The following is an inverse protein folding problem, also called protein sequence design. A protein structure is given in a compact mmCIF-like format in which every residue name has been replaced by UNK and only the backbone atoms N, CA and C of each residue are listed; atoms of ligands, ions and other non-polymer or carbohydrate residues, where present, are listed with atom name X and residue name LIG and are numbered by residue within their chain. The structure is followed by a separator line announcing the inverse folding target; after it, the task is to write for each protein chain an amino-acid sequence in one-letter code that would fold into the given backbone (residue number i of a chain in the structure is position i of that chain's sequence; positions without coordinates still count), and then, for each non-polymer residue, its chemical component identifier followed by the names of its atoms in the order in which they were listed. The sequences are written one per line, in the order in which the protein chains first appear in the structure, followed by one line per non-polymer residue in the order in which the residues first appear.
data_IF_754245947325
#
_entry.id   IF_754245947325
#
_cell.length_a   1.000
_cell.length_b   1.000
_cell.length_c   1.000
_cell.angle_alpha   90.00
_cell.angle_beta   90.00
_cell.angle_gamma   90.00
#
_symmetry.space_group_name_H-M   'P 1'
#
loop_
_entity.id
_entity.type
_entity.pdbx_description
1 polymer ?
#
# COMPACT_ATOMS: atom_id res chain seq x y z
N UNK A 1 14.65 -6.79 9.91
CA UNK A 1 14.72 -8.26 8.45
C UNK A 1 13.55 -8.06 7.84
N UNK A 2 13.56 -7.71 6.62
CA UNK A 2 12.56 -7.58 5.61
C UNK A 2 11.91 -8.51 5.09
N UNK A 3 10.74 -8.73 5.06
CA UNK A 3 10.07 -9.86 4.31
C UNK A 3 9.96 -9.53 3.31
N UNK A 4 9.96 -10.88 2.11
CA UNK A 4 10.49 -10.96 0.54
C UNK A 4 8.94 -11.56 0.38
N UNK A 5 8.20 -11.45 -0.76
CA UNK A 5 7.92 -12.17 -1.68
C UNK A 5 5.59 -11.74 -1.39
N UNK A 6 5.36 -12.33 -0.45
CA UNK A 6 3.52 -12.10 -0.65
C UNK A 6 3.12 -10.74 0.11
N UNK A 7 4.24 -9.96 1.39
CA UNK A 7 3.99 -8.49 1.47
C UNK A 7 3.54 -7.40 0.66
N UNK A 8 3.97 -7.47 -0.84
CA UNK A 8 4.16 -7.08 -1.58
C UNK A 8 2.48 -6.90 -2.56
N UNK A 9 1.45 -7.21 -2.15
CA UNK A 9 -0.07 -7.40 -2.53
C UNK A 9 0.13 -5.97 -2.21
N UNK A 10 -0.06 -5.45 -2.88
CA UNK A 10 -0.65 -3.84 -2.52
C UNK A 10 -2.24 -3.85 -2.03
N UNK A 11 -2.63 -3.13 -1.03
CA UNK A 11 -3.78 -3.22 -0.53
C UNK A 11 -5.23 -2.67 -1.30
N UNK A 12 -4.66 -1.86 -1.85
CA UNK A 12 -6.00 -1.48 -2.90
C UNK A 12 -6.29 -2.52 -3.79
N UNK A 13 -5.19 -3.06 -4.10
CA UNK A 13 -5.71 -4.35 -5.41
C UNK A 13 -6.27 -5.33 -4.51
N UNK A 14 -5.36 -5.96 -3.26
CA UNK A 14 -6.38 -7.12 -2.66
C UNK A 14 -8.28 -6.62 -2.50
N UNK A 15 -8.16 -5.32 -2.37
CA UNK A 15 -9.68 -5.15 -1.56
C UNK A 15 -10.61 -5.30 -3.03
N UNK A 16 -9.58 -4.94 -4.05
CA UNK A 16 -10.72 -5.10 -5.81
C UNK A 16 -10.97 -6.45 -5.74
N UNK A 17 -10.43 -7.65 -5.27
CA UNK A 17 -10.65 -8.54 -5.79
C UNK A 17 -11.90 -9.19 -4.94
N UNK A 18 -12.77 -8.26 -3.86
CA UNK A 18 -13.92 -8.53 -3.29
C UNK A 18 -14.15 -9.79 -2.89
N UNK A 19 -12.75 -10.96 -2.53
CA UNK A 19 -12.59 -12.22 -2.42
C UNK A 19 -11.60 -12.21 -0.89
N UNK A 20 -12.80 -12.53 0.28
CA UNK A 20 -12.22 -12.83 1.19
C UNK A 20 -11.76 -13.70 1.81
N UNK A 21 -11.61 -14.75 1.06
CA UNK A 21 -11.05 -16.29 1.15
C UNK A 21 -9.62 -16.28 0.75
N UNK A 22 -9.64 -15.59 -0.62
CA UNK A 22 -8.15 -15.63 -1.34
C UNK A 22 -7.65 -14.35 -0.16
N UNK A 23 -7.97 -13.47 0.13
CA UNK A 23 -7.25 -12.44 1.35
C UNK A 23 -6.62 -12.97 2.21
N UNK A 24 -7.72 -13.86 2.89
CA UNK A 24 -7.21 -14.83 3.79
C UNK A 24 -6.12 -16.40 3.58
N UNK A 25 -5.48 -16.47 2.42
CA UNK A 25 -5.23 -17.33 1.97
C UNK A 25 -3.73 -16.43 1.88
N UNK A 26 -3.72 -14.93 1.22
CA UNK A 26 -2.42 -14.11 1.21
C UNK A 26 -2.06 -14.05 2.54
N UNK A 27 -2.90 -13.47 3.11
CA UNK A 27 -2.64 -13.45 4.83
C UNK A 27 -1.88 -15.07 5.34
N UNK A 28 -2.26 -15.69 5.26
CA UNK A 28 -1.63 -17.28 5.30
C UNK A 28 0.16 -16.88 4.74
N UNK A 29 -0.31 -16.74 3.33
CA UNK A 29 1.37 -16.85 2.86
C UNK A 29 1.81 -16.06 3.77
N UNK A 30 1.67 -14.65 4.17
CA UNK A 30 2.89 -14.03 4.57
C UNK A 30 2.62 -13.83 6.16
N UNK A 31 1.87 -14.80 6.96
CA UNK A 31 2.18 -15.39 8.01
C UNK A 31 2.88 -16.19 8.37
N UNK A 32 3.20 -17.44 7.02
CA UNK A 32 3.97 -18.47 7.38
C UNK A 32 5.44 -17.39 7.15
N UNK A 33 5.53 -16.32 6.23
CA UNK A 33 6.64 -15.82 5.51
C UNK A 33 7.11 -15.13 7.59
N UNK A 34 6.37 -14.69 8.04
CA UNK A 34 6.73 -14.10 9.41
C UNK A 34 7.35 -15.02 10.50
N UNK A 35 6.54 -15.88 10.15
CA UNK A 35 6.91 -16.91 11.23
C UNK A 35 8.30 -17.64 10.97
N UNK A 36 9.05 -17.70 9.47
CA UNK A 36 9.86 -18.73 9.17
C UNK A 36 11.16 -17.39 8.98
N UNK A 37 10.77 -16.34 8.89
CA UNK A 37 11.96 -15.26 9.35
C UNK A 37 12.13 -14.96 10.24
N UNK A 38 11.34 -15.60 11.76
CA UNK A 38 11.67 -15.39 12.92
C UNK A 38 11.44 -13.80 13.60
N UNK A 39 9.84 -13.20 13.10
CA UNK A 39 9.38 -12.63 13.29
C UNK A 39 7.83 -12.77 13.95
N UNK A 40 7.78 -12.59 15.08
CA UNK A 40 6.54 -12.57 16.08
C UNK A 40 5.82 -11.91 15.80
N UNK A 41 5.16 -10.57 15.36
CA UNK A 41 4.23 -9.54 15.06
C UNK A 41 4.71 -8.71 13.60
N UNK A 42 3.63 -8.55 12.64
CA UNK A 42 3.83 -7.84 11.67
C UNK A 42 3.11 -6.79 12.47
N UNK A 43 3.19 -5.36 11.61
CA UNK A 43 3.10 -4.06 11.81
C UNK A 43 2.31 -4.02 10.58
N UNK A 44 1.11 -4.66 10.45
CA UNK A 44 -0.09 -4.89 8.95
C UNK A 44 -1.50 -5.70 9.80
N UNK A 45 -1.92 -5.52 9.27
CA UNK A 45 -2.40 -4.40 7.59
C UNK A 45 -2.88 -3.00 8.44
N UNK A 46 -2.36 -2.05 7.03
CA UNK A 46 -3.14 -0.61 7.20
C UNK A 46 -4.30 -0.14 6.73
N UNK A 47 -5.20 0.34 7.42
CA UNK A 47 -6.71 0.34 7.45
C UNK A 47 -7.04 1.33 7.53
N UNK A 48 -6.82 2.64 7.43
CA UNK A 48 -7.70 4.08 6.77
C UNK A 48 -8.20 3.97 5.83
N UNK A 49 -9.24 4.60 5.55
CA UNK A 49 -10.02 4.78 4.63
C UNK A 49 -9.29 6.11 3.35
N UNK A 50 -9.48 5.69 2.24
CA UNK A 50 -8.65 6.68 1.28
C UNK A 50 -10.02 7.88 1.11
N UNK A 51 -9.56 8.69 2.08
CA UNK A 51 -10.80 9.78 2.00
C UNK A 51 -10.41 11.12 1.33
N UNK A 52 -8.69 11.00 1.03
CA UNK A 52 -8.37 11.91 0.32
C UNK A 52 -7.62 11.17 -0.80
N UNK A 53 -8.02 11.81 -2.50
CA UNK A 53 -7.02 10.64 -3.10
C UNK A 53 -5.62 11.16 -3.27
N UNK A 54 -5.62 12.43 -2.85
CA UNK A 54 -3.74 12.56 -2.72
C UNK A 54 -3.06 11.99 -1.31
N UNK A 55 -3.62 11.55 -0.81
CA UNK A 55 -2.82 11.08 0.17
C UNK A 55 -1.77 9.96 -0.40
N UNK A 56 -0.62 10.33 0.47
CA UNK A 56 0.58 9.62 -0.23
C UNK A 56 0.40 7.83 0.58
N UNK A 57 -0.07 7.34 1.60
CA UNK A 57 0.03 6.40 1.83
C UNK A 57 -1.56 5.05 1.55
N UNK A 58 -2.25 5.73 0.25
CA UNK A 58 -3.66 5.06 -0.11
C UNK A 58 -3.22 3.79 -0.79
N UNK A 59 -1.83 3.57 -1.19
CA UNK A 59 -1.42 2.35 -1.65
C UNK A 59 -1.43 1.06 -1.02
N UNK A 60 -1.09 1.83 0.33
CA UNK A 60 -1.36 0.63 1.77
C UNK A 60 -2.62 0.72 2.25
N UNK A 61 -3.65 1.13 1.87
CA UNK A 61 -5.47 1.09 2.76
C UNK A 61 -5.93 0.33 1.75
N UNK A 62 -6.99 -0.24 1.95
CA UNK A 62 -7.81 -1.32 1.06
C UNK A 62 -8.86 0.00 0.12
N UNK A 63 -9.63 0.74 0.67
CA UNK A 63 -10.79 1.66 0.31
C UNK A 63 -11.00 2.54 1.02
N UNK A 64 -12.10 3.55 0.37
CA UNK A 64 -12.47 3.88 0.80
C UNK A 64 -13.71 4.06 1.49
N UNK A 65 -14.51 2.81 1.41
CA UNK A 65 -15.78 2.09 1.97
C UNK A 65 -15.29 0.96 3.13
N UNK A 66 -15.53 1.94 4.56
CA UNK A 66 -15.20 1.57 5.59
C UNK A 66 -15.62 -0.01 5.59
N UNK A 67 -16.65 -0.71 5.46
CA UNK A 67 -17.21 -1.70 5.22
C UNK A 67 -16.40 -2.99 4.65
N UNK A 68 -15.80 -2.48 3.47
CA UNK A 68 -14.83 -3.46 2.48
C UNK A 68 -13.34 -3.34 3.27
N UNK A 69 -12.80 -1.89 3.95
CA UNK A 69 -11.55 -1.93 4.47
C UNK A 69 -11.73 -2.93 5.98
N UNK A 70 -12.75 -3.21 6.38
CA UNK A 70 -13.00 -3.72 7.45
C UNK A 70 -12.61 -5.19 7.18
N UNK A 71 -13.43 -5.54 6.65
CA UNK A 71 -13.66 -7.08 6.10
C UNK A 71 -12.64 -7.61 5.43
N UNK A 72 -11.99 -6.93 4.41
CA UNK A 72 -10.77 -7.60 4.01
C UNK A 72 -9.19 -7.47 4.57
N UNK A 73 -9.74 -6.17 5.91
CA UNK A 73 -8.71 -6.51 6.93
C UNK A 73 -8.92 -7.16 7.70
N UNK A 74 -9.91 -7.72 8.36
CA UNK A 74 -10.34 -8.98 8.97
C UNK A 74 -9.63 -10.57 8.93
N UNK A 75 -9.90 -10.18 7.07
CA UNK A 75 -9.50 -12.06 6.67
C UNK A 75 -8.14 -11.84 6.31
N UNK A 76 -7.14 -10.56 6.32
CA UNK A 76 -5.66 -10.41 6.17
C UNK A 76 -5.70 -11.09 7.60
N UNK A 77 -5.99 -10.24 8.65
CA UNK A 77 -5.43 -10.75 10.16
C UNK A 77 -5.30 -11.93 10.11
N UNK A 78 -6.93 -12.46 10.07
CA UNK A 78 -7.18 -14.03 10.58
C UNK A 78 -6.00 -14.94 9.67
N UNK A 79 -5.68 -14.74 8.18
CA UNK A 79 -4.56 -15.59 7.55
C UNK A 79 -3.11 -15.51 8.13
N UNK A 80 -2.90 -14.19 9.04
CA UNK A 80 -1.71 -14.31 9.06
C UNK A 80 -1.61 -14.86 10.59
N UNK A 81 -2.34 -14.68 11.79
CA UNK A 81 -2.53 -14.89 12.90
C UNK A 81 -2.59 -16.41 12.63
N UNK A 82 -3.02 -16.98 11.93
CA UNK A 82 -3.01 -18.82 11.83
C UNK A 82 -1.75 -19.29 11.73
N UNK A 83 -0.59 -18.63 11.70
CA UNK A 83 0.30 -18.91 11.60
C UNK A 83 1.40 -18.85 12.73
N UNK A 84 0.32 -18.84 14.14
CA UNK A 84 0.82 -17.91 15.58
C UNK A 84 1.74 -17.15 15.54
N UNK A 85 1.67 -16.30 14.12
CA UNK A 85 2.39 -14.75 14.79
C UNK A 85 1.19 -13.90 14.89
N UNK A 86 1.72 -12.46 15.27
CA UNK A 86 0.75 -11.63 15.63
C UNK A 86 0.40 -10.48 14.54
N UNK A 87 -0.42 -9.63 14.59
CA UNK A 87 -0.56 -8.49 13.51
C UNK A 87 -0.63 -7.35 14.20
N UNK A 88 -0.48 -5.92 13.81
CA UNK A 88 -0.44 -4.98 14.74
C UNK A 88 -1.23 -3.89 13.34
N UNK A 89 -3.11 -4.05 13.86
CA UNK A 89 -3.72 -3.16 12.82
C UNK A 89 -3.51 -1.54 12.86
N UNK A 90 -3.22 -0.97 11.82
CA UNK A 90 -2.94 0.59 11.74
C UNK A 90 -3.21 1.72 10.68
N UNK A 91 -3.61 2.28 10.75
CA UNK A 91 -3.19 3.64 12.17
C UNK A 91 -4.26 4.21 12.61
N UNK A 92 -4.32 3.72 14.10
CA UNK A 92 -5.52 3.71 14.71
C UNK A 92 -5.32 5.59 15.46
N UNK A 93 -6.35 6.73 14.99
CA UNK A 93 -7.37 6.43 13.84
C UNK A 93 -6.88 7.77 13.30
N UNK A 94 -7.48 7.95 11.60
CA UNK A 94 -7.63 9.17 11.04
C UNK A 94 -6.26 9.76 10.26
N UNK A 95 -5.36 8.00 10.30
CA UNK A 95 -4.38 9.28 9.38
C UNK A 95 -4.70 9.28 8.44
N UNK A 96 -5.12 10.25 6.97
CA UNK A 96 -5.46 10.55 6.58
C UNK A 96 -4.98 11.12 5.05
N UNK A 97 -3.57 12.04 5.40
CA UNK A 97 -2.61 12.66 4.90
C UNK A 97 -1.06 12.81 5.47
N UNK A 98 -0.29 12.43 4.38
CA UNK A 98 0.97 12.41 4.95
C UNK A 98 1.76 14.07 5.40
N UNK A 99 1.30 14.86 4.80
CA UNK A 99 1.71 15.98 4.86
C UNK A 99 1.51 16.60 6.58
N UNK A 100 2.71 17.40 7.19
CA UNK A 100 2.17 17.73 8.54
C UNK A 100 1.75 16.63 9.40
N UNK A 101 1.68 15.20 9.27
CA UNK A 101 0.88 14.34 9.90
C UNK A 101 1.05 14.37 11.13
N UNK A 102 2.28 14.56 11.97
CA UNK A 102 2.59 15.29 13.64
C UNK A 102 1.64 15.91 14.13
N UNK A 103 1.34 16.91 13.17
CA UNK A 103 0.75 17.89 13.39
C UNK A 103 -0.85 18.42 13.02
N UNK A 104 -0.63 17.47 12.16
CA UNK A 104 -2.10 17.35 11.32
C UNK A 104 -3.35 17.42 12.59
N UNK A 105 -4.46 17.96 12.78
CA UNK A 105 -5.63 18.00 13.40
C UNK A 105 -6.50 17.65 12.92
N UNK A 106 -7.22 16.62 12.69
CA UNK A 106 -8.22 16.06 11.88
C UNK A 106 -9.74 16.32 12.57
N UNK A 107 -10.52 17.40 12.21
CA UNK A 107 -11.61 17.83 13.05
C UNK A 107 -12.58 17.13 12.02
N UNK A 108 -13.54 15.97 12.82
CA UNK A 108 -14.42 15.34 12.61
C UNK A 108 -15.78 15.19 13.88
N UNK A 109 -16.54 15.33 13.30
CA UNK A 109 -17.94 15.11 14.10
C UNK A 109 -17.83 13.24 14.69
N UNK A 110 -18.24 13.39 15.70
CA UNK A 110 -18.86 12.29 16.03
C UNK A 110 -19.11 11.08 15.10
N UNK A 111 -20.32 11.51 14.96
CA UNK A 111 -21.17 10.22 13.74
C UNK A 111 -20.15 9.94 13.04
N UNK A 112 -19.41 11.14 11.91
CA UNK A 112 -18.85 10.54 10.72
C UNK A 112 -16.91 10.03 11.42
N UNK A 113 -16.89 10.24 12.42
CA UNK A 113 -15.78 9.48 13.09
C UNK A 113 -16.32 8.01 13.27
N UNK A 114 -17.28 7.88 13.60
CA UNK A 114 -17.47 6.20 14.31
C UNK A 114 -18.22 5.80 12.95
N UNK A 115 -19.20 6.48 11.90
CA UNK A 115 -19.71 5.71 11.05
C UNK A 115 -18.87 5.36 9.73
N UNK A 116 -17.34 6.38 9.49
CA UNK A 116 -16.55 6.36 8.49
C UNK A 116 -15.45 5.38 8.81
N UNK A 117 -14.92 7.02 9.88
CA UNK A 117 -12.90 6.36 10.27
C UNK A 117 -12.62 5.43 10.97
N UNK A 118 -13.64 4.52 12.11
CA UNK A 118 -13.39 3.89 12.82
C UNK A 118 -14.45 2.86 12.25
N UNK A 119 -14.87 2.28 11.72
CA UNK A 119 -15.86 1.41 10.96
C UNK A 119 -15.29 0.54 11.00
N UNK A 120 -14.29 0.61 9.83
CA UNK A 120 -12.99 -0.35 9.66
C UNK A 120 -12.19 -1.24 10.62
N UNK A 121 -11.83 -0.25 11.34
CA UNK A 121 -10.88 -0.63 12.97
C UNK A 121 -12.32 -1.83 13.30
N UNK A 122 -13.42 -1.10 14.11
CA UNK A 122 -14.62 -2.07 14.60
C UNK A 122 -14.43 -3.15 13.83
N UNK A 123 -14.43 -3.38 12.94
CA UNK A 123 -14.98 -4.96 12.13
C UNK A 123 -13.92 -5.39 12.04
N UNK A 124 -12.62 -5.07 12.12
CA UNK A 124 -11.14 -5.58 12.08
C UNK A 124 -11.08 -6.36 13.65
N UNK A 125 -11.28 -5.36 14.25
CA UNK A 125 -11.29 -5.86 16.03
C UNK A 125 -11.88 -7.10 16.55
N UNK A 126 -13.45 -6.35 16.36
CA UNK A 126 -14.38 -7.78 16.48
C UNK A 126 -14.29 -9.27 15.62
N UNK A 127 -13.92 -8.53 14.14
CA UNK A 127 -13.95 -10.26 13.26
C UNK A 127 -12.86 -10.97 13.58
N UNK A 128 -11.66 -10.19 14.08
CA UNK A 128 -10.23 -10.91 13.83
C UNK A 128 -9.16 -10.90 15.04
N UNK A 129 -9.65 -10.26 16.36
CA UNK A 129 -9.32 -9.94 16.88
C UNK A 129 -7.61 -10.09 17.18
N UNK A 130 -6.96 -8.72 16.59
CA UNK A 130 -6.18 -8.41 16.33
C UNK A 130 -5.10 -8.82 17.59
N UNK A 131 -3.55 -9.08 17.30
CA UNK A 131 -2.60 -8.99 19.08
C UNK A 131 -2.79 -7.67 19.35
N UNK A 132 -2.22 -6.40 18.17
CA UNK A 132 -1.69 -5.03 18.68
C UNK A 132 -2.69 -4.27 17.63
N UNK A 133 -2.62 -2.87 18.14
CA UNK A 133 -3.48 -1.80 17.58
C UNK A 133 -1.83 -0.68 17.03
N UNK A 134 -1.44 0.05 16.23
CA UNK A 134 -1.10 1.17 16.41
C UNK A 134 -1.85 1.91 16.56
N UNK A 135 -1.66 3.63 17.25
CA UNK A 135 -2.37 4.48 17.48
C UNK A 135 -1.24 5.12 16.66
N UNK A 136 -1.78 6.28 15.70
CA UNK A 136 -1.43 7.27 14.29
C UNK A 136 -0.96 8.52 15.37
N UNK A 137 -0.03 9.39 14.23
CA UNK A 137 0.63 10.30 14.61
C UNK A 137 -0.37 11.48 14.64
N UNK A 138 -1.63 11.72 14.40
CA UNK A 138 -2.25 12.60 14.41
C UNK A 138 -3.28 13.27 15.45
N UNK A 139 -3.65 14.50 15.49
CA UNK A 139 -4.65 15.05 17.17
C UNK A 139 -6.43 14.06 15.91
N UNK A 140 -7.07 13.99 16.63
CA UNK A 140 -8.18 13.91 16.43
C UNK A 140 -9.18 15.19 17.16
N UNK A 141 -9.47 16.04 17.18
CA UNK A 141 -10.43 17.17 17.46
C UNK A 141 -9.54 17.71 18.44
N UNK A 142 -7.89 17.93 18.20
CA UNK A 142 -7.06 18.81 19.17
C UNK A 142 -6.46 17.86 20.38
N UNK A 143 -6.46 16.25 20.07
CA UNK A 143 -6.09 15.66 21.21
C UNK A 143 -5.29 14.68 20.16
N UNK A 144 -4.05 14.39 20.70
CA UNK A 144 -3.06 13.23 19.90
C UNK A 144 -4.01 11.65 20.08
N UNK A 145 -4.25 11.21 18.81
CA UNK A 145 -4.72 9.90 18.94
C UNK A 145 -3.79 9.05 20.17
N UNK A 146 -2.67 8.98 20.08
CA UNK A 146 -1.77 8.22 21.14
C UNK A 146 -2.12 8.74 22.73
N UNK A 147 -2.82 10.26 23.00
CA UNK A 147 -3.25 10.30 24.08
C UNK A 147 -4.36 10.72 24.13
N UNK A 148 -5.46 9.86 23.43
CA UNK A 148 -6.71 10.00 23.53
C UNK A 148 -7.65 8.95 24.64
N UNK A 149 -8.36 9.22 25.66
CA UNK A 149 -8.81 7.99 26.60
C UNK A 149 -9.77 7.53 25.80
N UNK A 150 -10.83 8.09 24.97
CA UNK A 150 -11.77 7.96 24.56
C UNK A 150 -11.67 6.93 23.63
N UNK A 151 -10.66 7.30 22.52
CA UNK A 151 -10.67 6.31 21.77
C UNK A 151 -9.57 5.24 22.18
N UNK A 152 -8.86 5.12 23.13
CA UNK A 152 -7.93 3.70 23.12
C UNK A 152 -8.94 3.10 24.38
N UNK A 153 -9.41 3.96 25.79
CA UNK A 153 -9.85 2.54 26.46
C UNK A 153 -11.25 2.83 25.98
N UNK A 154 -11.92 4.15 25.99
CA UNK A 154 -13.53 3.98 26.19
C UNK A 154 -14.08 2.87 24.75
N UNK A 155 -13.40 3.62 23.45
CA UNK A 155 -14.22 2.88 22.93
C UNK A 155 -13.14 1.51 22.17
N UNK A 156 -12.05 1.59 21.89
CA UNK A 156 -11.17 0.34 21.36
C UNK A 156 -11.14 -0.79 22.38
N UNK A 157 -11.66 -0.49 23.69
CA UNK A 157 -11.73 -1.47 24.68
C UNK A 157 -12.53 -1.62 25.63
N UNK A 158 -13.44 -0.76 25.69
CA UNK A 158 -14.37 -0.85 26.84
C UNK A 158 -16.21 -1.23 25.71
N UNK A 159 -15.98 -0.85 24.67
CA UNK A 159 -16.91 -0.49 23.94
C UNK A 159 -17.36 -2.20 22.54
N UNK A 160 -15.77 -2.29 22.26
CA UNK A 160 -14.96 -3.16 21.33
C UNK A 160 -14.54 -4.31 21.80
N UNK A 161 -14.30 -3.86 23.20
CA UNK A 161 -13.40 -5.46 23.80
C UNK A 161 -12.52 -5.98 23.48
N UNK A 162 -11.61 -4.87 22.91
CA UNK A 162 -10.01 -5.34 22.25
C UNK A 162 -9.29 -5.35 23.55
N UNK A 163 -8.45 -6.88 23.78
CA UNK A 163 -7.82 -7.09 25.18
C UNK A 163 -6.48 -7.01 24.49
N UNK A 164 -5.72 -6.78 23.26
CA UNK A 164 -5.10 -7.18 22.98
C UNK A 164 -3.52 -5.93 23.15
N UNK A 165 -2.58 -5.34 23.01
CA UNK A 165 -1.61 -4.47 23.03
C UNK A 165 -1.99 -3.16 22.31
N UNK A 166 -1.60 -2.27 22.68
CA UNK A 166 -1.58 -1.37 22.07
C UNK A 166 -0.19 -0.51 21.78
N UNK A 167 0.26 -0.29 20.65
CA UNK A 167 1.41 0.48 20.26
C UNK A 167 1.24 1.76 19.64
N UNK A 168 2.12 2.57 20.25
CA UNK A 168 2.18 3.67 19.17
C UNK A 168 2.90 4.02 18.02
N UNK A 169 2.87 4.86 17.32
CA UNK A 169 3.55 4.87 15.72
C UNK A 169 4.63 5.69 16.18
N UNK A 170 6.11 5.44 15.24
CA UNK A 170 7.38 5.65 15.83
C UNK A 170 6.81 7.38 16.17
N UNK A 171 7.08 7.65 17.44
CA UNK A 171 7.97 8.93 17.76
C UNK A 171 6.27 10.09 17.72
N UNK A 172 5.33 8.73 17.98
CA UNK A 172 3.95 9.42 17.53
C UNK A 172 3.68 10.13 19.47
N UNK A 173 2.95 10.93 19.34
CA UNK A 173 2.64 11.92 20.51
C UNK A 173 3.67 12.28 21.26
N UNK A 174 3.77 13.39 22.14
CA UNK A 174 4.29 14.36 22.88
C UNK A 174 4.25 13.68 24.36
N UNK A 175 3.12 13.54 24.95
CA UNK A 175 3.41 13.32 26.55
C UNK A 175 3.24 11.48 27.10
N UNK A 176 4.40 11.61 27.61
CA UNK A 176 4.25 9.86 27.85
C UNK A 176 3.41 9.18 28.80
N UNK A 177 3.08 10.24 29.60
CA UNK A 177 2.41 9.95 30.92
C UNK A 177 0.60 9.89 30.27
N UNK A 178 0.32 11.08 29.73
CA UNK A 178 -0.75 11.17 29.00
C UNK A 178 -0.98 9.92 28.01
N UNK A 179 0.19 9.45 27.33
CA UNK A 179 -0.18 8.25 26.27
C UNK A 179 -0.24 6.98 27.40
N UNK A 180 0.58 7.11 28.50
CA UNK A 180 0.17 5.47 29.31
C UNK A 180 -1.64 5.63 29.90
N UNK A 181 -1.65 7.06 30.28
CA UNK A 181 -2.72 6.97 30.97
C UNK A 181 -3.96 6.61 29.48
N UNK A 182 -3.63 7.22 28.40
CA UNK A 182 -5.05 6.84 27.62
C UNK A 182 -5.26 5.35 27.05
N UNK A 183 -3.60 4.72 27.31
CA UNK A 183 -3.66 3.09 27.03
C UNK A 183 -2.70 2.80 26.42
N UNK A 184 -2.05 3.68 26.08
CA UNK A 184 -0.78 2.56 24.97
C UNK A 184 -0.36 2.33 26.06
N UNK A 185 0.58 0.71 25.71
CA UNK A 185 1.26 -0.16 26.30
C UNK A 185 2.46 -0.10 26.29
N UNK A 186 2.81 0.24 25.16
CA UNK A 186 4.24 0.68 24.68
C UNK A 186 4.49 1.40 23.89
N UNK A 187 4.99 2.48 23.87
CA UNK A 187 6.14 3.74 22.93
C UNK A 187 6.79 3.54 22.57
N UNK A 188 6.71 3.63 20.94
CA UNK A 188 7.76 3.45 20.12
C UNK A 188 8.98 4.87 19.26
N UNK A 189 10.13 4.88 19.21
CA UNK A 189 10.87 3.54 19.32
C UNK A 189 11.47 2.90 20.93
N UNK A 190 10.82 4.05 21.97
CA UNK A 190 11.06 3.93 23.62
C UNK A 190 12.56 5.16 23.55
N UNK A 191 12.27 6.41 23.34
CA UNK A 191 12.79 7.70 23.68
C UNK A 191 13.70 7.63 25.35
N UNK A 192 14.55 8.16 25.95
CA UNK A 192 15.02 8.37 26.65
C UNK A 192 13.99 9.23 27.83
N UNK A 193 13.66 10.06 27.20
CA UNK A 193 13.24 11.11 27.74
C UNK A 193 11.49 10.41 27.98
N UNK A 194 11.29 10.06 26.93
CA UNK A 194 9.79 9.12 27.71
C UNK A 194 10.01 8.24 29.06
N UNK A 195 11.00 7.48 29.17
CA UNK A 195 11.16 7.14 30.03
C UNK A 195 11.30 8.05 31.44
N UNK A 196 12.03 9.43 31.00
CA UNK A 196 12.61 9.89 32.39
C UNK A 196 11.24 10.87 32.86
N UNK A 197 10.10 10.78 31.62
CA UNK A 197 8.68 11.44 31.89
C UNK A 197 8.00 10.62 33.17
N UNK A 198 7.71 9.08 32.31
CA UNK A 198 6.78 8.11 33.36
C UNK A 198 7.72 7.50 34.72
N UNK A 199 9.04 8.01 34.76
CA UNK A 199 9.27 7.33 36.29
C UNK A 199 8.93 8.85 37.09
N UNK A 200 9.05 10.10 36.21
CA UNK A 200 8.76 11.50 36.96
C UNK A 200 7.43 11.36 37.48
N UNK A 201 6.12 10.81 36.39
CA UNK A 201 4.76 10.95 36.36
C UNK A 201 4.38 9.77 37.46
N UNK A 202 5.09 8.59 38.33
CA UNK A 202 4.69 8.01 39.02
C UNK A 202 5.17 8.80 40.48
N UNK A 203 6.18 9.14 40.02
CA UNK A 203 6.88 9.81 41.52
C UNK A 203 5.95 11.02 41.82
N UNK A 204 5.41 11.94 41.12
CA UNK A 204 5.02 13.15 41.13
C UNK A 204 3.35 12.66 41.48
N UNK A 205 2.67 11.72 41.56
CA UNK A 205 1.92 10.93 41.63
C UNK A 205 0.60 11.59 40.16
N UNK A 206 1.53 11.97 39.18
CA UNK A 206 0.89 12.38 37.97
C UNK A 206 0.28 11.06 37.06
N UNK A 207 1.00 10.04 37.49
CA UNK A 207 0.49 8.67 36.47
C UNK A 207 0.48 8.07 37.63
N UNK A 208 -0.72 6.96 38.01
CA UNK A 208 -0.83 6.02 39.11
C UNK A 208 -0.26 4.30 38.66
N UNK A 209 0.26 4.00 39.90
CA UNK A 209 0.99 3.01 39.36
C UNK A 209 0.31 1.56 38.70
N UNK A 210 -0.80 1.79 39.00
CA UNK A 210 -2.05 0.64 38.71
C UNK A 210 -2.05 1.09 37.27
N UNK A 211 -1.86 1.66 36.46
CA UNK A 211 -1.97 1.66 35.29
C UNK A 211 -0.10 1.55 34.66
N UNK A 212 0.46 1.75 34.98
CA UNK A 212 1.52 1.23 34.21
C UNK A 212 1.58 -0.18 34.43
N UNK A 213 1.15 -0.97 35.75
CA UNK A 213 1.24 -2.30 35.80
C UNK A 213 -0.05 -2.90 34.73
N UNK A 214 -1.05 -2.36 34.65
CA UNK A 214 -1.77 -2.62 33.44
C UNK A 214 -1.26 -3.05 32.53
N UNK A 215 -0.55 -1.66 31.91
CA UNK A 215 -0.09 -1.48 30.54
C UNK A 215 1.40 -2.79 30.37
N UNK A 216 2.03 -3.04 31.72
CA UNK A 216 2.92 -3.59 31.28
C UNK A 216 2.49 -5.48 31.24
N UNK A 217 1.53 -5.69 31.83
CA UNK A 217 0.69 -7.02 31.98
C UNK A 217 0.53 -7.24 30.46
N UNK A 218 -0.49 -6.29 29.83
CA UNK A 218 -0.86 -6.37 28.59
C UNK A 218 0.85 -6.58 27.68
N UNK A 219 1.95 -6.09 27.72
CA UNK A 219 3.44 -6.47 26.80
C UNK A 219 3.37 -7.56 27.33
N UNK A 220 3.62 -8.12 28.57
CA UNK A 220 4.01 -9.50 28.59
C UNK A 220 2.85 -10.58 28.57
N UNK A 221 1.57 -10.50 28.34
CA UNK A 221 0.44 -11.42 27.85
C UNK A 221 0.96 -11.53 26.49
N UNK A 222 1.22 -10.52 25.44
CA UNK A 222 1.93 -10.55 24.29
C UNK A 222 2.98 -11.52 24.39
N UNK A 223 4.13 -11.01 25.17
CA UNK A 223 5.06 -11.98 24.80
C UNK A 223 5.16 -13.34 25.00
N UNK A 224 4.55 -14.08 26.01
CA UNK A 224 3.62 -15.25 26.10
C UNK A 224 3.30 -15.90 25.12
N UNK A 225 2.45 -14.94 24.39
CA UNK A 225 2.12 -15.62 22.89
C UNK A 225 2.85 -15.96 21.79
N UNK A 226 4.19 -15.08 21.45
CA UNK A 226 5.18 -15.34 20.48
C UNK A 226 5.72 -16.19 20.19
N UNK A 227 6.33 -16.60 18.90
CA UNK A 227 6.72 -17.48 18.30
C UNK A 227 7.97 -17.96 19.06
N UNK A 228 8.67 -16.78 19.33
CA UNK A 228 10.31 -16.78 20.25
C UNK A 228 9.90 -17.11 21.55
N UNK A 229 9.19 -16.32 22.18
CA UNK A 229 8.64 -16.94 23.72
C UNK A 229 8.74 -18.72 23.73
N UNK A 230 8.10 -18.95 22.36
CA UNK A 230 7.73 -20.47 22.62
C UNK A 230 8.76 -21.55 22.02
N UNK A 231 10.07 -21.07 21.76
CA UNK A 231 11.28 -21.37 20.80
C UNK A 231 11.28 -21.66 19.69
N UNK A 232 10.26 -21.51 19.43
CA UNK A 232 10.13 -22.27 17.72
C UNK A 232 11.32 -22.09 17.27
N UNK A 233 11.74 -22.58 16.47
CA UNK A 233 12.84 -23.01 15.23
C UNK A 233 12.30 -22.48 14.17
N UNK A 234 12.64 -21.01 13.80
CA UNK A 234 12.77 -20.81 12.57
C UNK A 234 13.59 -20.93 11.20
N UNK A 235 12.76 -21.77 10.07
CA UNK A 235 14.16 -22.09 8.95
C UNK A 235 15.07 -21.13 8.27
N UNK A 236 14.14 -19.86 8.18
CA UNK A 236 14.54 -18.47 7.33
C UNK A 236 14.06 -19.28 5.51
N UNK A 237 13.57 -20.41 5.68
CA UNK A 237 13.15 -20.50 4.33
C UNK A 237 11.64 -20.96 4.30
N UNK A 238 10.96 -19.87 4.19
CA UNK A 238 9.64 -19.91 3.75
C UNK A 238 9.40 -20.52 2.04
N UNK A 239 7.99 -20.96 1.82
CA UNK A 239 7.88 -21.69 0.44
C UNK A 239 7.35 -20.72 -0.37
N UNK A 240 8.32 -19.55 -0.89
CA UNK A 240 8.30 -18.66 -1.68
C UNK A 240 7.79 -18.67 -2.92
N UNK A 241 7.97 -20.17 -3.84
CA UNK A 241 7.45 -20.60 -5.17
C UNK A 241 5.85 -20.67 -4.70
N UNK A 242 5.66 -21.05 -3.47
CA UNK A 242 3.90 -21.37 -2.79
C UNK A 242 3.59 -20.08 -3.13
N UNK A 243 4.09 -19.19 -2.53
CA UNK A 243 3.30 -18.15 -2.15
C UNK A 243 3.37 -17.26 -3.26
N UNK A 244 3.79 -17.15 -3.98
CA UNK A 244 4.33 -16.44 -5.86
C UNK A 244 3.05 -17.12 -6.53
N UNK A 245 2.40 -17.86 -6.19
CA UNK A 245 1.26 -18.86 -7.06
C UNK A 245 0.23 -17.53 -6.37
N UNK A 246 0.04 -17.62 -5.03
CA UNK A 246 -1.14 -17.02 -4.57
C UNK A 246 -1.20 -15.30 -4.90
N UNK A 247 0.05 -14.76 -4.68
CA UNK A 247 0.21 -13.48 -5.29
C UNK A 247 -0.31 -13.21 -6.57
N UNK A 248 0.04 -14.25 -7.73
CA UNK A 248 -0.36 -13.79 -8.65
C UNK A 248 -1.59 -14.17 -8.67
N UNK A 249 -2.49 -15.35 -8.26
CA UNK A 249 -4.07 -15.14 -8.23
C UNK A 249 -4.71 -14.00 -7.84
N UNK A 250 -4.38 -13.30 -6.61
CA UNK A 250 -4.48 -11.75 -6.00
C UNK A 250 -4.34 -11.12 -6.97
N UNK A 251 -3.05 -10.88 -7.88
CA UNK A 251 -2.98 -9.92 -8.85
C UNK A 251 -3.87 -9.90 -9.93
N UNK A 252 -4.50 -10.96 -10.27
CA UNK A 252 -4.94 -11.39 -11.59
C UNK A 252 -6.67 -10.86 -11.12
N UNK A 253 -7.03 -11.36 -10.01
CA UNK A 253 -8.54 -11.36 -9.52
C UNK A 253 -8.80 -9.61 -8.93
N UNK A 254 -7.66 -8.90 -8.64
CA UNK A 254 -7.79 -7.29 -8.05
C UNK A 254 -7.92 -7.02 -8.83
N UNK A 255 -7.19 -6.98 -10.34
CA UNK A 255 -7.18 -5.96 -11.54
C UNK A 255 -8.82 -5.69 -11.92
N UNK A 256 -8.91 -4.39 -12.45
CA UNK A 256 -10.33 -3.72 -12.72
C UNK A 256 -10.77 -3.33 -14.58
N UNK A 257 -11.13 -4.18 -15.35
CA UNK A 257 -11.33 -3.76 -16.67
C UNK A 257 -12.37 -2.65 -16.33
N UNK A 258 -11.61 -1.06 -16.16
CA UNK A 258 -12.62 -0.08 -16.18
C UNK A 258 -13.45 0.65 -17.82
N UNK A 259 -13.06 -0.11 -18.53
CA UNK A 259 -13.39 0.00 -20.33
C UNK A 259 -13.04 -0.79 -21.00
N UNK A 260 -14.19 -0.90 -21.81
CA UNK A 260 -13.98 -2.36 -22.66
C UNK A 260 -14.91 -2.13 -24.15
N UNK A 261 -14.77 -1.24 -24.82
CA UNK A 261 -15.03 -0.70 -26.02
C UNK A 261 -15.27 -2.18 -27.19
N UNK A 262 -15.86 -2.43 -27.75
CA UNK A 262 -15.86 -3.54 -28.69
C UNK A 262 -15.18 -4.68 -28.10
N UNK A 263 -15.59 -5.12 -27.30
CA UNK A 263 -14.74 -6.49 -26.50
C UNK A 263 -13.41 -6.39 -27.17
N UNK A 264 -12.25 -5.31 -26.92
CA UNK A 264 -11.42 -4.90 -26.98
C UNK A 264 -10.35 -6.00 -26.42
N UNK A 265 -10.46 -6.03 -25.04
CA UNK A 265 -10.46 -7.72 -24.48
C UNK A 265 -11.28 -8.18 -24.02
N UNK A 266 -10.33 -9.83 -23.80
CA UNK A 266 -9.20 -10.42 -24.13
C UNK A 266 -9.05 -10.05 -25.45
N UNK A 267 -7.85 -10.47 -25.83
CA UNK A 267 -7.53 -10.02 -27.05
C UNK A 267 -7.73 -11.14 -27.91
N UNK A 268 -8.10 -10.82 -29.36
CA UNK A 268 -8.50 -12.31 -30.53
C UNK A 268 -7.30 -13.09 -30.50
N UNK A 269 -7.32 -14.02 -31.11
CA UNK A 269 -6.30 -15.35 -30.86
C UNK A 269 -5.29 -14.53 -32.06
N UNK A 270 -5.76 -13.70 -32.99
CA UNK A 270 -4.66 -13.40 -34.11
C UNK A 270 -4.23 -12.20 -33.39
N UNK A 271 -4.24 -11.93 -32.46
CA UNK A 271 -2.88 -10.70 -32.00
C UNK A 271 -1.85 -11.25 -31.17
N UNK A 272 -0.94 -10.98 -31.68
CA UNK A 272 0.76 -11.65 -31.86
C UNK A 272 1.40 -10.34 -31.24
N UNK A 273 1.54 -9.51 -32.37
CA UNK A 273 2.44 -8.11 -31.97
C UNK A 273 1.72 -6.68 -31.40
N UNK A 274 2.63 -6.57 -30.09
CA UNK A 274 2.11 -5.47 -29.17
C UNK A 274 3.31 -4.08 -29.34
N UNK A 275 2.32 -3.31 -30.03
CA UNK A 275 3.37 -1.83 -29.90
C UNK A 275 3.25 -1.25 -28.50
N UNK A 276 4.13 -1.29 -27.73
CA UNK A 276 4.13 -1.18 -25.96
C UNK A 276 5.26 -0.16 -25.93
N UNK A 277 3.73 1.11 -25.33
CA UNK A 277 4.53 3.13 -24.84
C UNK A 277 3.99 3.02 -23.43
N UNK A 278 4.61 4.03 -23.44
CA UNK A 278 4.61 4.53 -21.78
C UNK A 278 6.27 4.04 -21.20
N UNK A 279 6.89 4.47 -20.42
CA UNK A 279 7.71 4.34 -19.16
C UNK A 279 7.94 3.31 -18.19
N UNK A 280 6.87 3.55 -17.82
CA UNK A 280 6.04 2.40 -16.62
C UNK A 280 5.72 0.97 -17.58
N UNK A 281 5.72 1.25 -18.81
CA UNK A 281 5.59 -0.33 -19.53
C UNK A 281 6.96 -1.12 -19.60
N UNK A 282 8.12 -0.81 -19.39
CA UNK A 282 9.55 -1.08 -18.84
C UNK A 282 10.04 -0.59 -18.07
N UNK A 283 9.90 0.40 -16.86
CA UNK A 283 10.40 0.22 -15.48
C UNK A 283 8.70 0.17 -14.30
N UNK A 284 8.31 -1.14 -14.57
CA UNK A 284 7.09 -1.62 -13.86
C UNK A 284 7.33 -1.42 -12.28
N UNK A 285 6.01 -0.51 -11.68
CA UNK A 285 5.99 0.23 -10.26
C UNK A 285 5.68 -1.03 -9.33
N UNK A 286 6.17 -1.73 -8.78
CA UNK A 286 5.71 -2.76 -8.35
C UNK A 286 5.30 -2.35 -6.69
N UNK A 287 5.16 -1.35 -5.89
CA UNK A 287 4.90 -0.89 -4.46
C UNK A 287 5.44 0.33 -4.91
N UNK A 288 4.16 0.88 -3.18
CA UNK A 288 5.10 2.39 -2.61
C UNK A 288 6.34 2.46 -2.37
N UNK A 289 6.45 3.67 -1.73
CA UNK A 289 7.58 4.12 -0.99
C UNK A 289 7.72 3.96 0.62
N UNK A 290 8.72 4.85 1.19
CA UNK A 290 8.33 4.23 2.52
C UNK A 290 8.49 3.23 3.29
N UNK A 291 7.97 3.21 4.50
CA UNK A 291 7.90 1.98 5.14
C UNK A 291 7.35 0.81 4.37
N UNK A 292 6.55 0.67 3.44
CA UNK A 292 6.01 0.16 2.82
C UNK A 292 6.70 -0.73 1.58
N UNK A 293 8.61 -0.32 1.03
CA UNK A 293 8.98 -0.47 0.54
C UNK A 293 9.84 -1.59 0.84
N UNK A 294 9.50 -2.81 1.00
CA UNK A 294 9.85 -4.15 0.82
C UNK A 294 11.11 -4.66 -0.35
N UNK A 295 11.65 -5.35 0.40
CA UNK A 295 12.86 -6.44 -0.43
C UNK A 295 12.07 -7.26 -1.28
N UNK A 296 12.63 -6.74 -2.48
CA UNK A 296 11.95 -7.52 -3.80
C UNK A 296 12.95 -9.10 -4.27
N UNK A 297 12.13 -10.34 -4.33
CA UNK A 297 13.55 -10.88 -4.67
C UNK A 297 13.29 -10.72 -6.24
N UNK A 298 12.48 -10.53 -7.02
CA UNK A 298 11.98 -10.00 -8.51
C UNK A 298 10.76 -9.33 -8.41
N UNK A 299 10.56 -8.92 -9.79
CA UNK A 299 9.22 -8.59 -10.12
C UNK A 299 8.78 -8.82 -11.55
N UNK A 300 8.00 -9.31 -11.78
CA UNK A 300 7.16 -9.25 -12.92
C UNK A 300 6.68 -8.52 -13.76
N UNK A 301 7.45 -8.09 -14.64
CA UNK A 301 6.77 -6.91 -14.99
C UNK A 301 5.68 -6.85 -16.30
N UNK A 302 5.09 -5.60 -16.82
CA UNK A 302 4.25 -5.89 -18.14
C UNK A 302 5.06 -6.45 -18.82
N UNK A 303 6.37 -6.28 -19.58
CA UNK A 303 6.75 -6.37 -20.61
C UNK A 303 7.25 -8.16 -20.75
N UNK A 304 7.81 -8.57 -19.18
CA UNK A 304 7.58 -9.83 -18.57
C UNK A 304 6.54 -10.83 -19.08
N UNK A 305 5.48 -10.37 -18.28
CA UNK A 305 4.17 -10.88 -18.83
C UNK A 305 3.47 -10.97 -19.90
N UNK A 306 3.71 -10.22 -20.73
CA UNK A 306 3.39 -10.17 -22.45
C UNK A 306 4.16 -11.25 -23.19
N UNK A 307 5.56 -11.22 -22.63
CA UNK A 307 6.56 -12.28 -22.92
C UNK A 307 5.84 -13.81 -23.04
N UNK A 308 5.82 -13.84 -21.48
CA UNK A 308 5.75 -15.14 -21.07
C UNK A 308 4.32 -15.49 -21.38
N UNK A 309 3.49 -14.88 -22.18
CA UNK A 309 2.22 -14.91 -22.45
C UNK A 309 2.37 -15.69 -24.01
N UNK A 310 3.58 -15.31 -24.52
CA UNK A 310 3.47 -15.52 -26.09
C UNK A 310 3.73 -14.32 -26.65
N UNK A 311 3.47 -13.33 -26.41
CA UNK A 311 3.31 -11.88 -27.24
C UNK A 311 4.85 -11.22 -27.96
N UNK A 312 4.80 -10.83 -29.13
CA UNK A 312 6.21 -10.23 -29.15
C UNK A 312 5.93 -8.48 -29.14
N UNK A 313 7.16 -8.00 -28.42
CA UNK A 313 7.40 -6.74 -28.52
C UNK A 313 8.24 -6.12 -29.39
N UNK A 314 8.42 -5.04 -30.20
CA UNK A 314 9.29 -4.43 -31.20
C UNK A 314 10.46 -4.24 -30.22
N UNK A 315 11.99 -4.76 -30.42
CA UNK A 315 12.95 -4.77 -29.28
C UNK A 315 13.47 -3.30 -29.73
N UNK A 316 13.09 -2.84 -31.29
CA UNK A 316 13.95 -1.44 -31.14
C UNK A 316 13.41 -0.29 -30.48
N UNK A 317 11.69 -0.35 -30.27
CA UNK A 317 11.37 0.34 -29.77
C UNK A 317 11.54 0.27 -27.98
N UNK A 318 11.41 -0.84 -27.75
CA UNK A 318 11.78 -1.06 -26.23
C UNK A 318 13.91 -0.88 -26.04
N UNK A 319 14.17 -0.92 -26.90
CA UNK A 319 15.62 -0.35 -26.76
C UNK A 319 16.03 1.64 -26.49
N UNK A 320 14.90 2.23 -27.08
CA UNK A 320 14.61 3.38 -27.31
C UNK A 320 13.80 3.68 -26.06
N UNK A 321 12.89 3.42 -25.15
CA UNK A 321 12.57 3.47 -24.12
C UNK A 321 13.37 2.79 -23.20
N UNK A 322 14.30 2.15 -23.09
CA UNK A 322 15.33 1.90 -22.15
C UNK A 322 16.13 2.82 -22.32
N UNK A 323 16.87 3.44 -23.31
CA UNK A 323 17.87 4.18 -23.12
C UNK A 323 17.40 5.40 -22.38
N UNK A 324 16.01 5.79 -22.99
CA UNK A 324 15.07 7.28 -21.98
C UNK A 324 15.33 6.65 -20.91
N UNK A 325 15.08 6.05 -20.29
CA UNK A 325 14.47 5.97 -18.91
C UNK A 325 15.55 6.01 -17.78
N UNK A 326 17.16 5.09 -18.60
CA UNK A 326 18.47 5.33 -18.42
C UNK A 326 18.65 6.86 -18.14
N UNK A 327 18.83 7.37 -19.23
CA UNK A 327 18.91 8.32 -19.20
C UNK A 327 18.75 9.96 -18.28
N UNK A 328 17.21 9.46 -17.93
CA UNK A 328 16.08 9.99 -17.44
C UNK A 328 16.35 9.73 -15.39
N UNK A 329 16.51 8.37 -15.45
CA UNK A 329 16.93 8.05 -14.20
C UNK A 329 17.70 8.93 -13.33
N UNK A 330 19.07 8.69 -14.00
CA UNK A 330 20.09 9.39 -14.13
C UNK A 330 20.19 10.91 -13.44
N UNK A 331 19.05 11.54 -13.96
CA UNK A 331 19.03 13.28 -13.98
C UNK A 331 18.02 13.03 -12.63
N UNK A 332 17.62 12.10 -12.23
CA UNK A 332 16.27 11.80 -10.88
C UNK A 332 17.09 11.29 -9.91
N UNK A 333 18.00 11.56 -9.02
CA UNK A 333 18.97 11.60 -8.20
C UNK A 333 18.42 12.18 -7.21
N UNK A 334 17.69 11.19 -6.22
CA UNK A 334 17.81 12.09 -4.41
C UNK A 334 18.97 12.28 -3.69
N UNK A 335 18.59 13.71 -3.33
CA UNK A 335 20.40 13.65 -2.40
C UNK A 335 20.42 13.13 -1.06
N UNK A 336 21.39 11.53 -1.62
CA UNK A 336 21.35 10.90 -0.40
C UNK A 336 22.40 11.66 0.88
N UNK A 337 22.30 12.98 1.43
CA UNK A 337 23.15 13.66 2.66
C UNK A 337 21.90 13.71 2.94
N UNK A 338 20.29 14.14 2.89
CA UNK A 338 18.81 13.93 3.06
C UNK A 338 18.87 12.67 4.15
N UNK A 339 18.48 13.13 5.32
CA UNK A 339 17.88 12.10 6.43
C UNK A 339 16.47 11.83 6.07
N UNK A 340 16.65 10.29 5.88
CA UNK A 340 15.56 9.66 5.25
C UNK A 340 15.41 9.59 4.14
N UNK A 341 16.18 10.11 3.38
CA UNK A 341 15.73 10.58 1.59
C UNK A 341 15.91 9.01 1.23
N UNK A 342 16.47 7.67 1.48
CA UNK A 342 16.23 6.22 0.39
C UNK A 342 14.69 5.79 0.97
N UNK A 343 14.40 7.04 1.79
CA UNK A 343 12.30 6.42 1.73
C UNK A 343 11.52 7.43 1.11
N UNK A 344 12.18 8.29 0.64
CA UNK A 344 11.66 8.82 0.14
C UNK A 344 11.05 8.59 -1.80
N UNK A 345 10.40 9.30 -2.47
CA UNK A 345 10.14 8.47 -3.55
C UNK A 345 10.79 9.49 -4.57
N UNK A 346 11.95 8.50 -5.54
CA UNK A 346 12.54 8.75 -6.38
C UNK A 346 11.57 9.37 -7.70
N UNK A 347 11.64 10.67 -7.73
CA UNK A 347 11.14 11.34 -9.45
C UNK A 347 11.07 10.29 -10.70
N UNK A 348 9.89 10.25 -11.30
CA UNK A 348 9.82 9.18 -12.31
C UNK A 348 10.27 9.98 -13.52
N UNK A 349 11.00 9.14 -14.53
CA UNK A 349 10.65 9.36 -16.21
C UNK A 349 10.04 10.80 -16.68
N UNK A 350 9.66 11.57 -17.35
CA UNK A 350 8.80 12.33 -17.93
C UNK A 350 8.08 11.17 -19.34
N UNK A 351 7.23 11.38 -19.90
CA UNK A 351 6.85 10.38 -20.84
C UNK A 351 7.89 10.81 -22.09
N UNK A 352 8.37 9.60 -22.76
CA UNK A 352 8.32 9.30 -23.89
C UNK A 352 7.57 10.32 -24.94
N UNK A 353 7.49 11.08 -25.91
CA UNK A 353 6.90 10.97 -27.32
C UNK A 353 7.69 10.34 -28.34
N UNK A 354 6.76 9.47 -28.81
CA UNK A 354 7.22 9.15 -30.32
C UNK A 354 7.09 9.68 -31.45
N UNK A 355 8.11 10.05 -32.01
CA UNK A 355 7.56 10.89 -33.80
C UNK A 355 7.28 10.09 -34.06
N UNK A 356 6.87 10.60 -35.45
CA UNK A 356 5.58 10.31 -36.64
C UNK A 356 6.29 9.15 -37.04
N UNK A 357 7.86 9.22 -37.18
CA UNK A 357 8.40 7.71 -37.84
C UNK A 357 7.87 6.63 -37.25
N UNK A 358 8.37 6.54 -35.59
CA UNK A 358 7.88 5.41 -34.61
C UNK A 358 6.66 4.85 -35.30
N UNK A 359 6.07 6.16 -34.88
CA UNK A 359 4.18 5.82 -34.63
C UNK A 359 4.02 4.89 -36.13
N UNK A 360 4.30 5.48 -37.47
CA UNK A 360 4.34 5.06 -38.70
C UNK A 360 4.67 3.37 -38.42
N UNK A 361 6.53 3.18 -38.03
CA UNK A 361 6.71 1.82 -38.23
C UNK A 361 5.90 0.92 -37.17
N UNK A 362 5.61 1.36 -36.16
CA UNK A 362 4.50 0.39 -35.18
C UNK A 362 3.36 0.40 -35.13
N UNK A 363 2.36 1.22 -36.09
CA UNK A 363 1.49 1.06 -37.08
C UNK A 363 1.71 -0.34 -37.74
N UNK A 364 2.55 0.17 -38.66
CA UNK A 364 2.63 -1.17 -39.45
C UNK A 364 3.21 -2.38 -39.18
N UNK A 365 3.85 -2.42 -37.53
CA UNK A 365 4.41 -3.47 -37.30
C UNK A 365 3.42 -4.74 -36.35
N UNK A 366 2.32 -3.47 -35.58
CA UNK A 366 1.68 -4.53 -34.59
C UNK A 366 0.82 -4.20 -34.60
N UNK A 367 -0.38 -4.93 -34.43
CA UNK A 367 -1.66 -5.57 -34.20
C UNK A 367 -2.33 -4.66 -33.33
N UNK A 368 -2.20 -4.36 -31.87
CA UNK A 368 -2.80 -3.14 -30.85
C UNK A 368 -1.76 -2.90 -30.68
N UNK A 369 -2.50 -1.38 -29.53
CA UNK A 369 -1.06 -0.73 -29.18
C UNK A 369 -1.42 -1.02 -27.89
N UNK A 370 0.17 -0.90 -26.35
CA UNK A 370 -0.68 -0.72 -25.09
C UNK A 370 0.29 0.62 -24.54
N UNK A 371 -0.22 1.34 -23.65
CA UNK A 371 0.22 2.58 -23.50
C UNK A 371 0.05 2.44 -21.82
N UNK A 372 1.47 2.21 -20.66
CA UNK A 372 0.93 2.20 -19.33
C UNK A 372 1.49 3.79 -18.37
N UNK A 373 0.43 3.99 -17.78
CA UNK A 373 0.73 5.19 -17.02
C UNK A 373 0.53 4.68 -15.70
N UNK A 374 1.86 5.31 -14.87
CA UNK A 374 2.02 4.71 -13.70
C UNK A 374 2.26 6.18 -12.85
N UNK A 375 2.15 5.91 -11.61
CA UNK A 375 2.18 6.23 -9.89
C UNK A 375 2.54 5.97 -9.30
N UNK A 376 3.57 6.57 -8.80
CA UNK A 376 4.11 6.16 -7.43
C UNK A 376 3.54 7.08 -6.37
N UNK A 377 3.40 6.11 -5.15
CA UNK A 377 2.57 6.80 -3.89
C UNK A 377 3.31 6.33 -2.77
N UNK A 378 3.62 7.39 -1.69
CA UNK A 378 4.28 6.77 -0.39
C UNK A 378 4.36 7.34 0.91
N UNK A 379 4.57 6.72 1.97
CA UNK A 379 4.98 7.39 2.90
C UNK A 379 5.58 8.63 3.05
N UNK A 380 5.81 10.09 4.24
CA UNK A 380 6.21 11.04 4.43
C UNK A 380 5.78 11.55 3.26
N UNK A 381 5.27 11.91 1.92
CA UNK A 381 4.58 13.25 1.18
C UNK A 381 3.45 12.49 0.32
N UNK A 382 2.71 13.44 0.47
CA UNK A 382 1.08 13.47 -0.24
C UNK A 382 1.34 13.48 -1.81
N UNK A 383 0.76 12.85 -2.30
CA UNK A 383 0.54 13.51 -4.05
C UNK A 383 0.33 14.70 -4.25
N UNK A 384 0.29 15.13 -5.53
CA UNK A 384 -0.19 16.43 -5.97
C UNK A 384 -1.33 16.43 -7.10
N UNK A 385 -1.69 17.49 -7.09
CA UNK A 385 -3.07 17.76 -8.48
C UNK A 385 -2.17 17.47 -9.49
N UNK A 386 -1.41 17.68 -9.89
CA UNK A 386 -0.81 17.48 -11.19
C UNK A 386 -0.09 15.79 -10.90
N UNK A 387 -0.16 15.54 -10.14
CA UNK A 387 0.14 13.78 -10.25
C UNK A 387 -1.41 12.91 -10.34
N UNK A 388 -2.65 13.83 -9.85
CA UNK A 388 -3.71 12.95 -9.74
C UNK A 388 -4.41 13.16 -11.36
N UNK A 389 -3.87 14.13 -12.26
CA UNK A 389 -4.51 14.33 -13.52
C UNK A 389 -2.98 13.68 -14.50
N UNK A 390 -3.33 13.68 -15.69
CA UNK A 390 -2.49 13.62 -16.88
C UNK A 390 -1.30 14.36 -16.61
N UNK A 391 -0.06 14.67 -17.20
CA UNK A 391 0.64 15.45 -17.24
C UNK A 391 0.53 16.24 -18.80
N UNK A 392 0.97 16.63 -19.65
CA UNK A 392 1.05 17.04 -20.77
C UNK A 392 1.83 16.47 -21.78
N UNK A 393 2.91 15.50 -21.45
CA UNK A 393 3.77 14.74 -22.22
C UNK A 393 2.04 13.32 -22.19
N UNK A 394 2.07 12.64 -21.02
CA UNK A 394 1.39 11.70 -21.23
C UNK A 394 -0.30 11.77 -22.01
N UNK A 395 -1.04 13.29 -21.68
CA UNK A 395 -1.84 13.15 -22.61
C UNK A 395 -1.76 13.40 -24.06
N UNK A 396 -0.30 13.76 -24.37
CA UNK A 396 0.09 13.97 -25.87
C UNK A 396 0.53 12.69 -26.45
N UNK A 397 1.00 11.85 -25.30
CA UNK A 397 1.50 10.32 -25.63
C UNK A 397 0.14 9.53 -26.15
N UNK A 398 -0.63 9.46 -25.14
CA UNK A 398 -1.42 8.85 -25.31
C UNK A 398 -2.75 9.14 -26.31
N UNK A 399 -2.88 10.83 -27.03
CA UNK A 399 -3.63 11.05 -28.13
C UNK A 399 -2.51 10.83 -29.39
N UNK A 400 -1.69 11.30 -29.37
CA UNK A 400 -0.26 10.70 -30.47
C UNK A 400 -0.59 9.13 -31.25
N UNK A 401 -0.58 8.34 -29.91
CA UNK A 401 -0.63 6.91 -30.13
C UNK A 401 -2.36 6.69 -30.66
N UNK A 402 -3.10 6.90 -29.57
CA UNK A 402 -4.55 6.27 -30.00
C UNK A 402 -4.92 7.40 -31.57
N UNK A 403 -5.11 8.94 -31.67
CA UNK A 403 -4.86 8.52 -33.37
C UNK A 403 -4.41 8.05 -34.07
N UNK A 404 -2.84 7.43 -34.08
CA UNK A 404 -2.27 7.09 -35.13
C UNK A 404 -3.32 5.63 -35.23
N UNK A 405 -2.93 5.36 -34.14
CA UNK A 405 -3.55 3.67 -34.42
C UNK A 405 -4.83 3.35 -34.77
N UNK A 406 -5.75 4.45 -34.78
CA UNK A 406 -7.08 4.23 -34.83
C UNK A 406 -7.22 4.78 -36.39
N UNK A 407 -6.47 5.19 -36.92
CA UNK A 407 -6.53 6.01 -38.09
C UNK A 407 -5.93 4.64 -39.08
N UNK A 408 -5.91 3.40 -38.47
CA UNK A 408 -5.03 2.20 -38.73
C UNK A 408 -6.16 1.06 -38.81
N UNK A 409 -7.55 1.51 -38.51
CA UNK A 409 -8.45 0.25 -37.37
C UNK A 409 -8.12 -0.49 -36.72
N UNK A 410 -7.16 -0.08 -35.71
CA UNK A 410 -6.15 -0.84 -34.80
C UNK A 410 -7.15 -0.41 -33.66
N UNK A 411 -6.94 -0.97 -32.12
CA UNK A 411 -6.99 -0.83 -30.97
C UNK A 411 -5.88 -0.09 -30.19
N UNK A 412 -6.23 0.65 -29.07
CA UNK A 412 -5.65 1.13 -28.28
C UNK A 412 -5.83 0.77 -26.65
N UNK A 413 -4.99 -0.20 -26.13
CA UNK A 413 -5.23 0.05 -24.81
C UNK A 413 -4.35 0.54 -23.92
N UNK A 414 -4.92 1.17 -22.32
CA UNK A 414 -4.45 2.19 -21.31
C UNK A 414 -4.11 0.74 -20.24
N UNK A 415 -3.13 0.80 -19.65
CA UNK A 415 -2.93 0.36 -18.21
C UNK A 415 -2.38 0.80 -17.29
N UNK A 416 -3.08 0.82 -16.43
CA UNK A 416 -2.99 1.36 -15.14
C UNK A 416 -2.02 0.80 -14.20
N UNK A 417 -1.09 1.60 -13.96
CA UNK A 417 0.00 0.54 -12.77
C UNK A 417 0.24 1.92 -11.87
N UNK A 418 -0.58 2.32 -10.83
CA UNK A 418 -0.85 2.89 -9.75
C UNK A 418 -1.38 3.00 -8.48
N UNK A 419 -0.71 3.58 -7.40
CA UNK A 419 -0.64 3.37 -6.10
C UNK A 419 -2.09 4.11 -5.42
N UNK A 420 -2.83 4.48 -6.05
CA UNK A 420 -3.89 5.70 -5.67
C UNK A 420 -4.93 6.02 -6.82
N UNK A 421 -5.81 6.53 -7.15
CA UNK A 421 -6.36 6.90 -7.96
C UNK A 421 -5.67 8.15 -8.66
N UNK A 422 -6.35 8.05 -10.12
CA UNK A 422 -6.26 9.52 -10.76
C UNK A 422 -7.37 9.83 -11.63
N UNK A 423 -7.17 10.98 -12.12
CA UNK A 423 -8.57 11.84 -12.91
C UNK A 423 -8.65 10.97 -14.60
N UNK A 424 -9.80 10.21 -14.69
CA UNK A 424 -9.99 9.47 -16.26
C UNK A 424 -10.76 10.37 -17.13
N UNK A 425 -11.79 11.30 -16.03
CA UNK A 425 -12.90 11.92 -17.11
C UNK A 425 -12.56 12.90 -18.47
N UNK A 426 -11.16 13.18 -18.26
CA UNK A 426 -10.77 14.43 -19.63
C UNK A 426 -10.40 13.31 -20.59
N UNK A 427 -9.44 12.03 -20.59
CA UNK A 427 -8.92 11.27 -21.41
C UNK A 427 -9.16 10.09 -21.89
N UNK A 428 -10.78 9.51 -20.85
CA UNK A 428 -11.18 7.77 -20.94
C UNK A 428 -11.79 7.21 -22.51
N UNK A 429 -11.65 9.21 -23.25
CA UNK A 429 -12.54 8.59 -24.78
C UNK A 429 -11.33 7.93 -25.74
N UNK A 430 -10.16 8.67 -25.51
CA UNK A 430 -8.83 8.19 -26.37
C UNK A 430 -8.76 6.74 -26.42
N UNK A 431 -8.83 5.80 -25.24
CA UNK A 431 -8.36 4.45 -25.93
C UNK A 431 -10.09 3.75 -25.75
N UNK A 432 -9.73 2.46 -26.20
CA UNK A 432 -10.62 1.65 -26.53
C UNK A 432 -10.72 0.52 -25.21
N UNK A 433 -9.97 0.25 -24.53
CA UNK A 433 -10.17 -0.80 -23.10
C UNK A 433 -9.20 0.36 -22.19
N UNK A 434 -9.57 0.13 -20.60
CA UNK A 434 -8.54 0.75 -19.86
C UNK A 434 -8.84 -0.56 -18.75
N UNK A 435 -7.38 -0.77 -18.29
CA UNK A 435 -7.12 -1.74 -17.42
C UNK A 435 -6.78 -1.35 -16.36
N UNK A 436 -7.33 -1.24 -14.84
CA UNK A 436 -6.54 -0.83 -13.85
C UNK A 436 -6.02 -2.06 -13.52
N UNK A 437 -4.66 -2.05 -12.96
CA UNK A 437 -3.24 -2.69 -12.63
C UNK A 437 -2.87 -3.04 -11.46
N UNK A 438 -3.50 -1.79 -10.75
CA UNK A 438 -2.67 -1.24 -9.38
C UNK A 438 -1.36 -1.57 -9.73
N UNK A 439 -0.70 -1.93 -8.14
CA UNK A 439 0.86 -2.32 -8.02
C UNK A 439 0.92 -3.52 -7.79
N UNK A 440 1.35 -4.56 -8.95
CA UNK A 440 1.20 -5.76 -8.80
C UNK A 440 2.18 -6.59 -7.59
N UNK A 441 2.85 -6.34 -6.78
CA UNK A 441 4.03 -6.14 -5.92
C UNK A 441 5.02 -7.39 -7.08
N UNK A 442 5.07 -8.87 -6.56
CA UNK A 442 6.26 -9.45 -7.36
C UNK A 442 5.98 -10.09 -8.69
N UNK A 443 4.51 -10.62 -8.61
CA UNK A 443 3.94 -11.31 -9.16
C UNK A 443 2.81 -10.13 -10.23
#
# INVERSE_FOLDING_TARGET
RCLVGSEMCIRDRLASTWNQDLVEEVGKSIGNEVLEYGADVLLAPALNIHRNPLCGRNFEYYSEDPLVSGKIAAAYVRGIQSNGVGTSIKHFAVNNQETNRNANDARITPRALREIYLKGFEIAVKESAPWTVMSSYNHINGTYASENTDLLSTLLRDEWNFEGMVVTDWFGGKDAVAQMIAGNDMLQPGRANQYDMIIEGVKSGKLDESILNRNVKRVLELILQTPHFKEYKYSNKPDLKAHAAVTRQSATEGMVLLKNNNETLPFERKVRNIALFGCTSYDFIAGGTGSGNVNRAYTVSLLDGLKNAGYQIDEALKADYEQYIEAENKKNTLDSSQPFSRFMPVPRPTELIPTTKVLSEQVAKADVALVTLGRTSGEFVDRNVSDFELSEEELQLLKSVSQAFHAAGKKVVVVLNIGGVIETASWKKLPDAILLAWQAGQE
#
